data_IF_655142699476
#
_entry.id   IF_655142699476
#
_cell.length_a   1.000
_cell.length_b   1.000
_cell.length_c   1.000
_cell.angle_alpha   90.00
_cell.angle_beta   90.00
_cell.angle_gamma   90.00
#
_symmetry.space_group_name_H-M   'P 1'
#
loop_
_entity.id
_entity.type
_entity.pdbx_description
1 polymer ?
#
# COMPACT_ATOMS: atom_id res chain seq x y z
N UNK A 1 14.07 1.24 6.84
CA UNK A 1 12.75 -0.03 6.55
C UNK A 1 12.11 0.35 5.21
N UNK A 2 12.00 -1.00 4.36
CA UNK A 2 11.18 -1.29 3.38
C UNK A 2 10.03 -2.02 3.73
N UNK A 3 9.22 -1.01 3.02
CA UNK A 3 7.68 -1.73 3.04
C UNK A 3 7.00 -1.81 1.59
N UNK A 4 6.11 -2.41 1.43
CA UNK A 4 4.89 -2.83 0.23
C UNK A 4 3.98 -2.13 0.59
N UNK A 5 3.12 -1.29 -0.11
CA UNK A 5 2.11 -0.50 0.57
C UNK A 5 0.94 -1.24 -0.63
N UNK A 6 0.17 -1.20 -0.06
CA UNK A 6 -1.30 -1.73 -0.27
C UNK A 6 -2.49 -1.31 -0.75
N UNK A 7 -2.73 -1.14 -1.83
CA UNK A 7 -3.67 0.36 -2.12
C UNK A 7 -4.94 0.42 -1.19
N UNK A 8 -5.02 -0.30 -0.20
CA UNK A 8 -6.53 0.08 0.75
C UNK A 8 -5.60 1.61 1.85
N UNK A 9 -4.00 1.15 1.94
CA UNK A 9 -3.46 2.38 2.83
C UNK A 9 -3.55 3.12 1.94
N UNK A 10 -3.35 3.05 0.82
CA UNK A 10 -3.17 4.39 0.23
C UNK A 10 -4.79 5.34 -0.30
N UNK A 11 -5.95 4.04 -0.16
CA UNK A 11 -7.00 5.01 0.24
C UNK A 11 -7.53 5.66 0.92
N UNK A 12 -7.21 4.91 2.31
CA UNK A 12 -7.65 5.02 3.07
C UNK A 12 -6.39 6.57 3.80
N UNK A 13 -5.44 6.85 3.44
CA UNK A 13 -4.60 8.11 3.79
C UNK A 13 -5.21 9.23 2.26
N UNK A 14 -6.25 8.92 1.12
CA UNK A 14 -6.40 9.51 0.25
C UNK A 14 -8.05 10.35 1.09
N UNK A 15 -8.87 8.99 1.58
CA UNK A 15 -10.19 9.32 2.13
C UNK A 15 -10.24 10.27 3.50
N UNK A 16 -9.43 10.48 4.23
CA UNK A 16 -9.28 11.15 5.33
C UNK A 16 -7.88 11.20 5.69
N UNK A 17 -7.37 12.37 6.43
CA UNK A 17 -6.54 13.05 7.03
C UNK A 17 -6.48 12.44 8.24
N UNK A 18 -5.76 10.93 8.25
CA UNK A 18 -6.04 9.90 9.08
C UNK A 18 -4.22 9.63 9.72
N UNK A 19 -4.51 8.95 11.06
CA UNK A 19 -2.70 8.54 11.35
C UNK A 19 -2.27 7.85 9.81
N UNK A 20 -3.07 7.16 9.51
CA UNK A 20 -2.14 6.53 8.11
C UNK A 20 -1.66 7.62 7.28
N UNK A 21 -2.16 8.76 6.91
CA UNK A 21 -1.43 9.83 5.84
C UNK A 21 -0.32 10.21 6.72
N UNK A 22 -0.55 10.78 7.75
CA UNK A 22 0.80 11.32 8.80
C UNK A 22 1.54 10.44 8.47
N UNK A 23 1.54 8.51 9.27
CA UNK A 23 2.31 7.92 8.60
C UNK A 23 3.06 7.63 7.21
N UNK A 24 2.48 7.81 6.57
CA UNK A 24 2.93 7.74 5.25
C UNK A 24 4.56 8.72 4.97
N UNK A 25 3.42 10.20 5.17
CA UNK A 25 4.64 11.08 4.95
C UNK A 25 5.70 11.19 6.32
N UNK A 26 5.77 10.26 7.55
CA UNK A 26 6.93 10.55 9.05
C UNK A 26 7.33 9.59 9.00
N UNK A 27 7.01 8.39 8.60
CA UNK A 27 8.21 7.12 8.41
C UNK A 27 9.53 7.55 7.50
N UNK A 28 10.29 6.57 8.40
CA UNK A 28 11.67 7.23 7.76
C UNK A 28 11.94 5.86 7.12
N UNK A 29 11.20 5.29 6.59
CA UNK A 29 11.05 4.27 5.86
C UNK A 29 11.11 4.27 3.83
N UNK A 30 11.67 3.18 3.24
CA UNK A 30 10.86 3.52 1.67
C UNK A 30 9.77 2.45 1.58
N UNK A 31 8.83 3.19 0.82
CA UNK A 31 7.63 2.55 0.98
C UNK A 31 7.54 2.02 -0.58
N UNK A 32 7.33 1.23 -1.01
CA UNK A 32 7.43 0.56 -2.47
C UNK A 32 5.53 0.27 -2.68
N UNK A 33 5.28 0.45 -4.11
CA UNK A 33 4.45 -0.95 -4.29
C UNK A 33 4.28 -1.06 -5.96
N UNK A 34 3.45 -2.61 -6.35
CA UNK A 34 2.82 -2.56 -7.79
C UNK A 34 2.68 -1.23 -8.57
N UNK A 35 3.40 -1.22 -10.02
CA UNK A 35 2.58 -0.12 -10.74
C UNK A 35 0.66 -0.51 -10.49
N UNK A 36 0.61 -1.46 -10.76
CA UNK A 36 -0.98 -2.35 -10.00
C UNK A 36 -1.76 -1.34 -9.36
N UNK A 37 -1.21 -0.69 -8.52
CA UNK A 37 -1.56 0.13 -7.28
C UNK A 37 -2.24 1.73 -8.13
N UNK A 38 -1.63 1.94 -9.54
CA UNK A 38 -2.34 2.99 -10.14
C UNK A 38 -3.34 2.84 -11.31
N UNK A 39 -3.49 1.11 -11.33
CA UNK A 39 -5.15 0.63 -12.06
C UNK A 39 -6.32 0.31 -11.17
N UNK A 40 -5.89 0.00 -9.77
CA UNK A 40 -6.77 0.46 -8.65
C UNK A 40 -7.32 1.41 -8.42
N UNK A 41 -6.12 2.50 -8.57
CA UNK A 41 -6.63 3.88 -7.52
C UNK A 41 -7.44 4.65 -8.92
N UNK A 42 -7.20 4.41 -10.74
CA UNK A 42 -8.15 4.98 -11.47
C UNK A 42 -9.58 3.94 -11.74
N UNK A 43 -9.69 2.79 -11.34
CA UNK A 43 -10.85 2.15 -10.88
C UNK A 43 -11.65 2.43 -10.02
N UNK A 44 -11.15 3.00 -8.91
CA UNK A 44 -11.85 3.64 -7.63
C UNK A 44 -11.68 5.21 -7.57
N UNK A 45 -11.31 6.13 -8.06
CA UNK A 45 -11.19 7.75 -8.08
C UNK A 45 -12.40 7.85 -7.75
N UNK A 46 -13.49 8.16 -8.01
CA UNK A 46 -14.47 8.46 -8.61
C UNK A 46 -15.07 8.09 -7.07
N UNK A 47 -14.96 6.84 -6.46
CA UNK A 47 -15.65 6.72 -5.17
C UNK A 47 -14.80 6.90 -4.23
N UNK A 48 -13.63 7.18 -4.48
CA UNK A 48 -12.43 7.39 -3.42
C UNK A 48 -12.37 9.61 -3.09
N UNK A 49 -12.62 9.84 -3.64
CA UNK A 49 -13.58 11.56 -4.04
C UNK A 49 -14.56 11.81 -3.51
N UNK A 50 -15.79 10.78 -3.78
CA UNK A 50 -17.31 11.00 -2.87
C UNK A 50 -16.95 10.87 -1.58
N UNK A 51 -15.77 9.89 -1.03
CA UNK A 51 -15.81 9.44 0.00
C UNK A 51 -15.30 10.34 0.75
N UNK A 52 -13.99 10.86 0.27
CA UNK A 52 -13.13 11.83 0.78
C UNK A 52 -13.78 13.08 1.25
N UNK A 53 -15.32 12.99 0.44
CA UNK A 53 -15.27 14.61 0.47
C UNK A 53 -14.63 16.16 0.04
N UNK A 54 -13.40 15.88 -0.18
CA UNK A 54 -12.66 16.71 -0.80
C UNK A 54 -13.36 17.27 -2.36
N UNK A 55 -12.62 18.36 -2.76
CA UNK A 55 -12.59 18.82 -3.98
C UNK A 55 -11.49 18.29 -4.77
N UNK A 56 -11.81 18.40 -6.27
CA UNK A 56 -10.81 17.32 -6.98
C UNK A 56 -9.48 17.58 -7.40
N UNK A 57 -9.38 19.18 -7.23
CA UNK A 57 -7.81 19.53 -7.03
C UNK A 57 -6.96 19.07 -5.43
N UNK A 58 -7.68 19.21 -4.64
CA UNK A 58 -7.07 18.82 -3.51
C UNK A 58 -6.78 17.37 -3.27
N UNK A 59 -7.68 16.71 -3.87
CA UNK A 59 -7.61 14.90 -3.80
C UNK A 59 -6.04 14.72 -4.69
N UNK A 60 -6.65 15.15 -5.94
CA UNK A 60 -5.40 14.71 -6.91
C UNK A 60 -4.15 15.55 -6.34
N UNK A 61 -3.94 16.91 -5.56
CA UNK A 61 -2.62 17.61 -5.05
C UNK A 61 -2.03 16.31 -3.93
N UNK A 62 -3.09 16.02 -3.13
CA UNK A 62 -2.78 14.66 -1.90
C UNK A 62 -2.11 13.49 -2.96
N UNK A 63 -3.27 12.81 -3.79
CA UNK A 63 -2.90 11.92 -4.32
C UNK A 63 -0.99 11.69 -5.25
N UNK A 64 -0.97 13.08 -5.91
CA UNK A 64 0.48 13.33 -6.35
C UNK A 64 1.54 13.55 -5.16
N UNK A 65 1.33 13.69 -4.60
CA UNK A 65 2.21 14.04 -3.38
C UNK A 65 2.61 12.43 -2.54
N UNK A 66 1.47 11.29 -2.33
CA UNK A 66 1.58 10.32 -2.02
C UNK A 66 2.78 9.14 -2.81
N UNK A 67 2.13 9.81 -4.23
CA UNK A 67 2.93 9.03 -4.44
C UNK A 67 4.20 9.50 -5.08
N UNK A 68 4.41 10.52 -4.91
CA UNK A 68 5.92 11.40 -4.74
C UNK A 68 6.67 10.83 -4.00
N UNK A 69 6.27 9.67 -2.86
CA UNK A 69 6.95 9.32 -1.72
C UNK A 69 7.08 7.87 -2.16
N UNK A 70 5.70 7.22 -2.37
CA UNK A 70 5.64 5.58 -3.06
C UNK A 70 6.70 5.55 -4.35
N UNK A 71 7.74 4.59 -4.03
CA UNK A 71 8.38 3.94 -5.37
C UNK A 71 7.19 2.61 -6.10
N UNK A 72 6.69 3.28 -7.38
CA UNK A 72 6.02 2.32 -7.85
C UNK A 72 7.22 1.30 -8.73
N UNK A 73 6.87 0.23 -8.65
CA UNK A 73 7.78 -0.54 -9.38
C UNK A 73 6.94 -1.32 -10.49
N UNK A 74 7.32 -1.42 -11.54
CA UNK A 74 6.64 -1.89 -12.93
C UNK A 74 6.29 -3.94 -13.07
N UNK A 75 5.44 -3.83 -13.29
CA UNK A 75 5.04 -6.00 -13.19
C UNK A 75 6.42 -6.21 -13.28
N UNK A 76 7.44 -6.16 -14.50
CA UNK A 76 8.30 -6.89 -15.15
C UNK A 76 9.36 -7.34 -14.12
N UNK A 77 9.61 -6.22 -13.13
CA UNK A 77 10.56 -6.49 -11.99
C UNK A 77 10.22 -7.41 -11.48
N UNK A 78 8.80 -7.84 -11.21
CA UNK A 78 8.45 -8.75 -9.97
C UNK A 78 7.41 -9.88 -10.42
N UNK A 79 7.88 -10.36 -11.80
CA UNK A 79 6.44 -10.89 -12.53
C UNK A 79 7.20 -12.90 -12.13
N UNK A 80 8.14 -13.04 -11.78
CA UNK A 80 8.89 -13.89 -11.42
C UNK A 80 8.19 -14.53 -10.10
N UNK A 81 7.73 -14.04 -9.61
CA UNK A 81 7.21 -13.73 -7.88
C UNK A 81 6.12 -14.04 -7.81
N UNK A 82 5.23 -13.91 -9.13
CA UNK A 82 3.43 -13.60 -9.09
C UNK A 82 3.11 -15.32 -9.21
N UNK A 83 3.81 -16.16 -9.90
CA UNK A 83 3.16 -17.78 -9.37
C UNK A 83 3.55 -18.03 -7.68
N UNK A 84 4.35 -17.43 -7.05
CA UNK A 84 4.56 -18.01 -6.07
C UNK A 84 3.94 -17.37 -4.91
N UNK A 85 3.46 -15.64 -5.65
CA UNK A 85 2.15 -15.00 -4.66
C UNK A 85 0.70 -15.63 -4.51
N UNK A 86 0.66 -16.34 -6.27
CA UNK A 86 -0.84 -16.97 -6.37
C UNK A 86 -1.18 -17.96 -5.62
N UNK A 87 0.04 -18.63 -4.50
CA UNK A 87 -0.40 -19.71 -3.57
C UNK A 87 -0.56 -19.17 -2.05
N UNK A 88 0.02 -18.01 -1.98
CA UNK A 88 -0.04 -17.80 -0.69
C UNK A 88 -0.89 -16.29 -0.34
N UNK A 89 -1.37 -15.86 -1.72
CA UNK A 89 -2.34 -14.54 -1.47
C UNK A 89 -3.95 -15.28 -1.80
N UNK A 90 -4.62 -14.37 -0.67
CA UNK A 90 -5.95 -15.32 -0.19
C UNK A 90 -7.04 -14.20 -1.63
N UNK A 91 -6.27 -13.51 -2.09
CA UNK A 91 -7.43 -12.84 -3.13
C UNK A 91 -6.65 -12.30 -4.39
N UNK A 92 -6.98 -12.59 -5.58
CA UNK A 92 -6.62 -12.39 -7.18
C UNK A 92 -5.46 -10.81 -7.14
N UNK A 93 -6.34 -10.26 -6.79
CA UNK A 93 -5.69 -8.70 -6.25
C UNK A 93 -4.51 -8.29 -5.47
N UNK A 94 -4.31 -9.14 -4.44
CA UNK A 94 -3.96 -9.13 -3.51
C UNK A 94 -1.72 -9.38 -4.31
N UNK A 95 -1.94 -10.75 -5.16
CA UNK A 95 -1.33 -11.37 -5.71
C UNK A 95 0.44 -10.43 -6.62
N UNK A 96 -0.27 -9.28 -6.77
CA UNK A 96 0.50 -8.10 -7.22
C UNK A 96 1.44 -7.32 -5.91
N UNK A 97 1.24 -7.48 -4.74
CA UNK A 97 1.65 -6.98 -3.74
C UNK A 97 2.92 -7.83 -2.91
N UNK A 98 2.34 -9.36 -2.95
CA UNK A 98 2.96 -10.34 -2.33
C UNK A 98 3.87 -10.49 -3.09
N UNK A 99 3.79 -10.50 -4.66
CA UNK A 99 4.73 -10.88 -5.46
C UNK A 99 5.99 -10.00 -5.40
N UNK A 100 5.66 -8.34 -4.81
CA UNK A 100 6.51 -7.66 -4.99
C UNK A 100 7.53 -7.56 -3.53
N UNK A 101 6.50 -8.26 -2.32
CA UNK A 101 6.95 -8.22 -1.17
C UNK A 101 8.17 -9.26 -1.47
N UNK A 102 7.66 -10.61 -1.92
CA UNK A 102 8.52 -11.45 -2.19
C UNK A 102 9.97 -11.17 -2.70
N UNK A 103 10.09 -10.34 -3.97
CA UNK A 103 10.94 -10.11 -4.98
C UNK A 103 11.96 -9.01 -3.55
N UNK A 104 11.41 -8.26 -2.75
CA UNK A 104 12.26 -7.29 -2.33
C UNK A 104 12.36 -7.37 -0.28
N UNK A 105 12.00 -9.00 -0.20
CA UNK A 105 12.06 -9.63 1.04
C UNK A 105 11.40 -8.53 2.22
N UNK A 106 10.18 -7.80 1.76
CA UNK A 106 10.41 -6.76 2.81
C UNK A 106 8.58 -6.99 3.66
N UNK A 107 7.91 -6.24 4.37
CA UNK A 107 6.70 -6.58 4.87
C UNK A 107 5.50 -6.07 3.75
N UNK A 108 4.53 -6.31 4.13
CA UNK A 108 3.41 -5.60 3.43
C UNK A 108 2.81 -4.83 4.17
N UNK A 109 3.15 -3.18 4.35
CA UNK A 109 1.93 -2.59 5.01
C UNK A 109 0.70 -3.09 4.62
N UNK A 110 -0.54 -3.21 5.39
CA UNK A 110 -2.05 -3.69 4.99
C UNK A 110 -2.54 -3.73 6.52
N UNK A 111 -3.72 -3.43 6.56
CA UNK A 111 -4.91 -3.37 7.54
C UNK A 111 -5.74 -4.55 7.13
N UNK A 112 -5.45 -5.21 6.03
CA UNK A 112 -6.51 -6.20 5.67
C UNK A 112 -6.00 -7.68 6.69
N UNK A 113 -6.62 -8.02 7.48
CA UNK A 113 -6.28 -9.32 8.16
C UNK A 113 -6.44 -10.30 7.89
N UNK A 114 -6.85 -10.87 6.43
CA UNK A 114 -6.73 -11.87 5.92
C UNK A 114 -6.02 -12.02 4.98
N UNK A 115 -4.84 -11.03 4.73
CA UNK A 115 -3.22 -11.38 4.47
C UNK A 115 -2.53 -11.58 5.09
N UNK A 116 -2.89 -11.95 6.82
CA UNK A 116 -2.50 -12.74 7.72
C UNK A 116 -2.59 -13.97 8.09
N UNK A 117 -3.21 -14.53 6.88
CA UNK A 117 -3.94 -16.13 6.79
C UNK A 117 -2.32 -16.64 6.12
N UNK A 118 -1.12 -16.10 5.61
CA UNK A 118 -0.45 -16.68 5.46
C UNK A 118 0.99 -16.40 6.49
N UNK A 119 1.87 -17.38 5.91
CA UNK A 119 2.77 -17.22 7.23
C UNK A 119 4.68 -16.76 5.92
N UNK A 120 4.55 -16.47 4.53
CA UNK A 120 5.99 -16.03 4.00
C UNK A 120 6.36 -15.21 4.20
N UNK A 121 5.20 -14.19 3.75
CA UNK A 121 5.57 -12.90 4.11
C UNK A 121 4.69 -11.96 5.23
N UNK A 122 5.75 -11.08 6.21
CA UNK A 122 5.20 -10.55 6.84
C UNK A 122 4.28 -9.69 6.72
N UNK A 123 2.87 -8.96 7.53
CA UNK A 123 2.18 -8.22 7.49
C UNK A 123 2.03 -7.46 8.48
N UNK A 124 2.42 -6.30 8.69
CA UNK A 124 2.73 -5.09 9.27
C UNK A 124 1.27 -4.20 9.34
N UNK A 125 0.08 -3.92 10.47
CA UNK A 125 -0.67 -3.22 10.22
C UNK A 125 -0.34 -1.74 10.99
N UNK A 126 -0.87 -0.50 10.26
CA UNK A 126 -0.98 0.48 10.55
C UNK A 126 -0.96 1.06 12.17
N UNK A 127 -1.41 0.38 13.25
CA UNK A 127 -1.68 0.15 14.60
C UNK A 127 -0.23 -0.58 15.00
N UNK A 128 0.07 -1.23 13.96
CA UNK A 128 1.86 -1.89 14.77
C UNK A 128 2.65 -0.69 14.12
N UNK A 129 2.46 0.04 12.91
CA UNK A 129 3.68 0.72 12.83
C UNK A 129 3.62 2.17 13.93
N UNK A 130 2.28 2.51 14.02
CA UNK A 130 1.81 3.71 14.94
C UNK A 130 2.46 3.15 16.59
N UNK A 131 3.20 2.09 16.90
CA UNK A 131 3.58 1.99 18.29
C UNK A 131 5.19 2.15 18.04
N UNK A 132 5.58 1.51 16.84
CA UNK A 132 7.12 1.63 16.17
C UNK A 132 7.37 3.18 16.24
N UNK A 133 6.49 4.04 15.74
CA UNK A 133 6.96 5.92 16.00
C UNK A 133 6.58 6.35 16.64
N UNK A 134 5.40 5.77 17.66
CA UNK A 134 5.08 6.85 19.34
C UNK A 134 6.24 6.23 20.23
N UNK A 135 7.36 5.51 19.80
CA UNK A 135 8.15 5.27 21.12
C UNK A 135 9.40 6.16 20.69
N UNK A 136 9.23 7.58 20.36
CA UNK A 136 10.11 8.96 20.74
C UNK A 136 9.16 9.89 21.58
#
# INVERSE_FOLDING_TARGET
>A
MELVLDANILFSALIKSSSTQNLIFNLNCELYSPSYILDEFEKYETELLIKSGQKKEEFTKIFNMLKSIIKIVPEKEYFQFMKEAEKISPDFKDIHYFALALKLKCPIWSNDKRLKEQNQVKIVSTTELLKEVNYE
#
